data_IF_539841106690
#
_entry.id   IF_539841106690
#
_cell.length_a   1.000
_cell.length_b   1.000
_cell.length_c   1.000
_cell.angle_alpha   90.00
_cell.angle_beta   90.00
_cell.angle_gamma   90.00
#
_symmetry.space_group_name_H-M   'P 1'
#
loop_
_entity.id
_entity.type
_entity.pdbx_description
1 polymer ?
#
# COMPACT_ATOMS: atom_id res chain seq x y z
N UNK A 1 8.11 -12.38 -2.54
CA UNK A 1 7.29 -12.30 -3.72
C UNK A 1 7.32 -10.31 -3.77
N UNK A 2 6.24 -9.92 -3.14
CA UNK A 2 5.82 -8.27 -2.99
C UNK A 2 6.89 -7.55 -2.81
N UNK A 3 8.46 -7.72 -2.36
CA UNK A 3 8.97 -6.88 -2.35
C UNK A 3 9.92 -6.86 -3.58
N UNK A 4 10.30 -8.11 -4.34
CA UNK A 4 11.11 -8.44 -5.72
C UNK A 4 10.41 -7.19 -7.13
N UNK A 5 8.86 -7.73 -6.80
CA UNK A 5 7.73 -6.89 -7.40
C UNK A 5 7.91 -5.66 -7.12
N UNK A 6 7.90 -4.85 -6.10
CA UNK A 6 7.99 -3.44 -5.88
C UNK A 6 9.32 -3.07 -6.58
N UNK A 7 10.31 -3.69 -6.43
CA UNK A 7 11.39 -3.53 -7.14
C UNK A 7 11.61 -3.43 -8.52
N UNK A 8 10.80 -4.24 -9.03
CA UNK A 8 10.77 -4.38 -10.79
C UNK A 8 9.94 -3.28 -11.23
N UNK A 9 8.35 -3.33 -10.44
CA UNK A 9 7.55 -2.11 -11.00
C UNK A 9 7.54 -0.51 -9.92
N UNK A 10 8.02 -0.60 -9.23
CA UNK A 10 7.73 0.52 -8.59
C UNK A 10 8.83 1.11 -8.66
N UNK A 11 9.68 1.18 -7.93
CA UNK A 11 11.03 1.46 -8.18
C UNK A 11 11.90 2.59 -9.49
N UNK A 12 11.75 1.69 -10.72
CA UNK A 12 11.71 2.74 -11.48
C UNK A 12 10.87 3.37 -12.12
N UNK A 13 9.61 3.69 -11.20
CA UNK A 13 8.69 4.94 -11.70
C UNK A 13 8.99 6.18 -10.70
N UNK A 14 10.07 6.00 -9.42
CA UNK A 14 9.93 6.81 -8.73
C UNK A 14 10.17 7.99 -8.89
N UNK A 15 11.18 8.55 -9.81
CA UNK A 15 11.20 9.75 -10.36
C UNK A 15 10.23 10.67 -11.14
N UNK A 16 9.04 10.11 -11.70
CA UNK A 16 8.34 10.43 -12.48
C UNK A 16 7.13 10.79 -11.49
N UNK A 17 7.02 9.47 -10.72
CA UNK A 17 5.70 9.74 -9.29
C UNK A 17 5.95 11.52 -8.96
N UNK A 18 7.55 11.64 -8.24
CA UNK A 18 8.13 12.49 -6.97
C UNK A 18 8.46 13.82 -7.73
N UNK A 19 8.80 13.92 -9.30
CA UNK A 19 8.84 15.20 -9.77
C UNK A 19 7.99 15.54 -11.23
N UNK A 20 7.25 14.97 -11.80
CA UNK A 20 6.18 15.10 -12.87
C UNK A 20 4.98 14.73 -12.05
N UNK A 21 4.45 14.20 -11.07
CA UNK A 21 3.09 13.81 -10.52
C UNK A 21 2.52 12.76 -11.62
N UNK A 22 3.17 12.44 -11.81
CA UNK A 22 2.28 10.58 -12.57
C UNK A 22 1.65 9.91 -11.39
N UNK A 23 0.41 9.45 -11.33
CA UNK A 23 -0.19 8.99 -10.73
C UNK A 23 0.16 7.21 -10.65
N UNK A 24 0.57 6.45 -9.36
CA UNK A 24 1.00 5.32 -9.26
C UNK A 24 -0.15 4.16 -9.12
N UNK A 25 -1.21 4.47 -10.28
CA UNK A 25 -2.19 3.71 -10.55
C UNK A 25 -2.42 2.27 -10.31
N UNK A 26 -1.13 1.79 -11.37
CA UNK A 26 -1.13 0.34 -11.09
C UNK A 26 -0.44 0.20 -10.13
N UNK A 27 0.41 0.47 -9.52
CA UNK A 27 1.10 -0.15 -8.11
C UNK A 27 0.17 -0.15 -7.03
N UNK A 28 -1.15 0.42 -7.00
CA UNK A 28 -2.22 0.57 -6.55
C UNK A 28 -3.32 -0.98 -6.32
N UNK A 29 -3.33 -1.08 -7.23
CA UNK A 29 -3.76 -2.02 -8.28
C UNK A 29 -3.06 -3.24 -7.70
N UNK A 30 -2.03 -3.60 -8.22
CA UNK A 30 -1.21 -4.39 -7.61
C UNK A 30 -1.09 -4.99 -6.39
N UNK A 31 -1.08 -4.01 -5.33
CA UNK A 31 -1.08 -4.02 -4.03
C UNK A 31 -2.24 -4.72 -3.12
N UNK A 32 -3.07 -4.29 -4.31
CA UNK A 32 -4.80 -4.75 -3.99
C UNK A 32 -4.45 -6.19 -4.16
N UNK A 33 -4.18 -6.75 -5.54
CA UNK A 33 -4.23 -7.93 -6.00
C UNK A 33 -3.54 -8.56 -5.02
N UNK A 34 -2.48 -8.10 -4.66
CA UNK A 34 -1.63 -9.09 -3.45
C UNK A 34 -2.15 -8.91 -2.35
N UNK A 35 -3.41 -9.00 -1.91
CA UNK A 35 -3.89 -8.84 -0.97
C UNK A 35 -3.37 -7.53 0.35
N UNK A 36 -2.67 -6.69 -0.53
CA UNK A 36 -2.38 -5.90 0.91
C UNK A 36 -3.23 -4.83 1.31
N UNK A 37 -4.52 -4.58 1.18
CA UNK A 37 -5.45 -3.82 1.50
C UNK A 37 -6.35 -4.81 1.96
N UNK A 38 -6.69 -6.09 2.35
CA UNK A 38 -7.59 -7.14 2.69
C UNK A 38 -7.86 -6.58 4.05
N UNK A 39 -9.04 -6.24 4.36
CA UNK A 39 -9.53 -6.90 5.84
C UNK A 39 -10.47 -8.01 5.87
N UNK A 40 -9.45 -9.22 6.43
CA UNK A 40 -9.68 -10.37 6.48
C UNK A 40 -11.18 -10.48 7.96
N UNK A 41 -12.15 -10.97 8.22
CA UNK A 41 -12.63 -11.12 9.83
C UNK A 41 -11.56 -12.13 10.47
N UNK A 42 -10.78 -12.90 10.43
CA UNK A 42 -9.89 -14.06 10.61
C UNK A 42 -8.26 -13.74 10.84
N UNK A 43 -8.16 -12.54 11.15
CA UNK A 43 -7.28 -11.54 11.56
C UNK A 43 -7.28 -11.34 12.64
N UNK A 44 -6.73 -10.87 13.69
CA UNK A 44 -6.63 -9.75 15.05
C UNK A 44 -6.35 -8.37 14.20
N UNK A 45 -6.93 -7.63 15.40
CA UNK A 45 -6.56 -6.17 14.88
C UNK A 45 -5.13 -5.84 14.57
N UNK A 46 -4.67 -6.48 15.85
CA UNK A 46 -3.32 -5.67 16.01
C UNK A 46 -2.10 -6.49 14.78
N UNK A 47 -2.40 -7.69 14.28
CA UNK A 47 -2.31 -8.67 12.92
C UNK A 47 -2.30 -7.82 12.16
N UNK A 48 -3.74 -7.37 11.70
CA UNK A 48 -3.60 -6.40 10.48
C UNK A 48 -3.29 -5.30 10.52
N UNK A 49 -2.92 -4.34 11.78
CA UNK A 49 -2.00 -2.76 11.60
C UNK A 49 -0.80 -3.14 11.27
N UNK A 50 -0.06 -4.41 12.07
CA UNK A 50 0.87 -5.00 11.30
C UNK A 50 1.21 -4.92 10.08
N UNK A 51 0.80 -5.55 9.82
CA UNK A 51 0.80 -6.13 8.36
C UNK A 51 0.89 -4.97 7.68
N UNK A 52 -0.21 -4.05 7.74
CA UNK A 52 -0.51 -2.46 6.95
C UNK A 52 0.80 -2.26 7.22
N UNK A 53 1.12 -1.91 8.21
CA UNK A 53 2.54 -0.79 8.87
C UNK A 53 3.71 -1.62 7.62
N UNK A 54 3.61 -2.99 7.41
CA UNK A 54 4.73 -3.98 6.99
C UNK A 54 4.87 -3.31 5.21
N UNK A 55 3.45 -3.13 4.82
CA UNK A 55 3.35 -2.67 3.54
C UNK A 55 3.47 -1.76 3.49
N UNK A 56 3.21 -0.75 4.04
CA UNK A 56 3.51 1.45 4.08
C UNK A 56 5.14 1.06 3.75
N UNK A 57 5.83 0.11 5.02
CA UNK A 57 7.20 0.44 5.56
C UNK A 57 7.95 -0.15 4.14
N UNK A 58 7.22 -1.42 3.12
CA UNK A 58 8.10 -1.71 2.46
C UNK A 58 7.66 -1.09 0.82
N UNK A 59 6.93 -0.52 0.76
CA UNK A 59 6.05 0.36 -0.53
C UNK A 59 7.50 1.78 -0.51
N UNK A 60 7.38 2.06 1.15
CA UNK A 60 8.26 3.59 1.04
C UNK A 60 9.54 3.44 1.04
N UNK A 61 10.32 2.34 1.04
CA UNK A 61 11.49 1.75 1.00
C UNK A 61 12.14 1.92 -0.58
N UNK A 62 10.96 1.97 -1.79
CA UNK A 62 10.75 2.26 -2.91
C UNK A 62 10.59 3.53 -3.80
N UNK A 63 9.49 4.14 -2.71
CA UNK A 63 9.21 5.47 -3.33
C UNK A 63 8.39 6.06 -2.34
N UNK A 64 8.64 6.77 -1.48
CA UNK A 64 7.88 7.59 -0.41
C UNK A 64 6.83 7.88 -0.95
N UNK A 65 6.36 9.00 -1.86
CA UNK A 65 5.33 9.57 -2.49
C UNK A 65 4.02 8.08 -2.53
N UNK A 66 4.49 7.06 -3.28
CA UNK A 66 3.43 5.69 -3.24
C UNK A 66 3.38 5.28 -1.56
N UNK A 67 4.35 5.37 -1.11
CA UNK A 67 4.34 4.91 0.43
C UNK A 67 3.32 5.86 1.06
N UNK A 68 3.02 7.19 0.90
CA UNK A 68 1.84 8.07 1.63
C UNK A 68 1.23 7.79 0.75
N UNK A 69 0.61 7.19 -0.53
CA UNK A 69 -0.70 7.17 -1.02
C UNK A 69 -1.26 6.13 -0.27
N UNK A 70 -0.31 4.78 -0.16
CA UNK A 70 -0.40 3.73 -0.09
C UNK A 70 -1.18 3.56 1.70
N UNK A 71 -0.54 4.26 2.30
CA UNK A 71 -0.63 4.62 3.83
C UNK A 71 -2.27 5.48 3.97
N UNK A 72 -2.51 6.23 2.94
CA UNK A 72 -3.34 7.19 2.89
C UNK A 72 -5.00 6.14 2.42
N UNK A 73 -4.87 5.14 1.71
CA UNK A 73 -5.62 4.48 1.29
C UNK A 73 -5.96 3.10 2.40
N UNK A 74 -4.61 2.41 3.48
CA UNK A 74 -5.21 2.18 4.30
C UNK A 74 -5.75 2.96 5.66
N UNK A 75 -6.03 3.97 5.66
CA UNK A 75 -6.26 4.60 6.59
C UNK A 75 -7.90 4.44 6.43
N UNK A 76 -8.38 4.88 5.04
CA UNK A 76 -9.99 5.14 4.63
C UNK A 76 -10.50 3.69 4.92
N UNK A 77 -9.48 2.47 4.66
CA UNK A 77 -9.86 1.03 4.54
C UNK A 77 -10.04 0.95 6.33
N UNK A 78 -8.98 1.34 7.21
CA UNK A 78 -9.37 1.87 8.72
C UNK A 78 -10.41 2.15 9.26
N UNK A 79 -11.31 3.24 8.50
CA UNK A 79 -12.35 3.73 8.31
C UNK A 79 -13.67 2.90 7.68
N UNK A 80 -13.66 2.86 6.95
CA UNK A 80 -14.34 1.97 6.63
C UNK A 80 -14.80 0.22 6.91
N UNK A 81 -13.50 -0.12 7.39
CA UNK A 81 -13.98 -1.21 8.77
C UNK A 81 -14.42 -1.22 10.23
N UNK A 82 -14.68 0.52 10.26
CA UNK A 82 -14.97 0.41 11.99
C UNK A 82 -16.29 0.85 11.79
N UNK A 83 -16.84 1.15 10.39
CA UNK A 83 -17.91 2.11 10.47
C UNK A 83 -18.85 1.31 10.56
N UNK A 84 -20.40 1.51 11.26
CA UNK A 84 -21.61 1.01 11.73
C UNK A 84 -22.35 0.97 10.12
N UNK A 85 -22.64 -0.61 9.68
CA UNK A 85 -23.62 -0.71 8.85
C UNK A 85 -24.82 0.11 9.51
#
# INVERSE_FOLDING_TARGET
MLEQWLKTELKPLAQEIDLEGFYPKQILQGLGEQGCFSSSNQQSYLQSVQQEVDTVRLVSKYCMTTGFITWCHLAAVTYVRHTKK
#
